data_IF_905458995312
#
_entry.id   IF_905458995312
#
_cell.length_a   1.000
_cell.length_b   1.000
_cell.length_c   1.000
_cell.angle_alpha   90.00
_cell.angle_beta   90.00
_cell.angle_gamma   90.00
#
_symmetry.space_group_name_H-M   'P 1'
#
loop_
_entity.id
_entity.type
_entity.pdbx_description
1 polymer ?
#
# COMPACT_ATOMS: atom_id res chain seq x y z
N UNK A 1 9.64 -31.52 -12.32
CA UNK A 1 8.81 -30.67 -10.87
C UNK A 1 8.08 -30.09 -11.27
N UNK A 2 6.93 -30.09 -10.64
CA UNK A 2 5.72 -29.24 -9.93
C UNK A 2 6.33 -28.39 -9.94
N UNK A 3 6.43 -26.48 -10.06
CA UNK A 3 6.17 -25.77 -9.10
C UNK A 3 5.03 -24.66 -8.99
N UNK A 4 4.99 -24.82 -7.68
CA UNK A 4 4.09 -24.32 -7.23
C UNK A 4 3.88 -22.46 -7.70
N UNK A 5 2.51 -22.32 -8.78
CA UNK A 5 2.52 -21.26 -9.86
C UNK A 5 2.79 -20.27 -8.75
N UNK A 6 3.39 -18.90 -9.20
CA UNK A 6 3.09 -17.22 -8.58
C UNK A 6 1.93 -16.38 -9.19
N UNK A 7 1.59 -15.43 -8.02
CA UNK A 7 0.61 -14.58 -8.89
C UNK A 7 1.06 -13.86 -10.10
N UNK A 8 2.37 -13.62 -10.06
CA UNK A 8 3.65 -12.51 -11.09
C UNK A 8 3.67 -13.73 -11.83
N UNK A 9 3.73 -14.60 -12.16
CA UNK A 9 3.84 -15.77 -13.57
C UNK A 9 2.88 -15.32 -14.38
N UNK A 10 1.60 -14.71 -14.17
CA UNK A 10 0.78 -14.12 -14.90
C UNK A 10 0.95 -12.92 -15.66
N UNK A 11 2.82 -12.50 -15.08
CA UNK A 11 3.28 -11.42 -15.71
C UNK A 11 4.12 -11.50 -16.17
N UNK A 12 4.31 -12.69 -17.37
CA UNK A 12 5.07 -13.24 -17.52
C UNK A 12 5.63 -13.00 -19.40
N UNK A 13 4.21 -13.26 -20.26
CA UNK A 13 4.13 -13.96 -21.49
C UNK A 13 3.09 -12.67 -21.91
N UNK A 14 3.65 -12.17 -23.45
CA UNK A 14 2.09 -11.50 -24.03
C UNK A 14 0.88 -12.23 -24.35
N UNK A 15 -0.26 -11.90 -24.16
CA UNK A 15 -1.01 -10.11 -23.73
C UNK A 15 -0.85 -9.87 -22.46
N UNK A 16 -1.06 -11.25 -21.47
CA UNK A 16 -1.35 -10.98 -19.65
C UNK A 16 -0.48 -10.05 -19.34
N UNK A 17 0.81 -10.06 -19.63
CA UNK A 17 1.67 -8.97 -18.88
C UNK A 17 1.48 -7.96 -19.17
N UNK A 18 0.98 -7.25 -19.94
CA UNK A 18 0.66 -6.00 -20.38
C UNK A 18 -0.39 -5.71 -19.50
N UNK A 19 -1.46 -6.66 -19.19
CA UNK A 19 -2.52 -6.01 -18.82
C UNK A 19 -2.22 -5.99 -16.70
N UNK A 20 -1.04 -7.20 -16.73
CA UNK A 20 -1.02 -7.32 -15.52
C UNK A 20 -0.11 -5.90 -14.98
N UNK A 21 0.75 -5.49 -15.87
CA UNK A 21 1.57 -4.21 -15.68
C UNK A 21 0.74 -3.01 -15.56
N UNK A 22 -0.19 -2.32 -16.45
CA UNK A 22 -1.32 -1.91 -16.27
C UNK A 22 -1.76 -1.73 -15.36
N UNK A 23 -2.83 -3.00 -14.77
CA UNK A 23 -3.65 -3.35 -13.54
C UNK A 23 -2.68 -2.44 -12.33
N UNK A 24 -0.91 -3.29 -12.02
CA UNK A 24 -0.50 -3.25 -11.11
C UNK A 24 -0.32 -1.32 -11.28
N UNK A 25 0.32 -0.45 -12.16
CA UNK A 25 0.57 0.69 -12.08
C UNK A 25 -0.93 1.44 -11.64
N UNK A 26 -2.08 1.24 -12.14
CA UNK A 26 -3.18 1.79 -11.76
C UNK A 26 -3.17 1.65 -10.51
N UNK A 27 -3.31 0.53 -10.10
CA UNK A 27 -3.78 -0.28 -8.26
C UNK A 27 -2.49 0.73 -7.49
N UNK A 28 -1.01 1.26 -8.00
CA UNK A 28 -0.26 1.96 -7.41
C UNK A 28 -0.32 3.48 -7.37
N UNK A 29 -0.74 3.95 -8.42
CA UNK A 29 -1.75 5.77 -8.36
C UNK A 29 -2.41 5.26 -7.32
N UNK A 30 -3.84 4.84 -7.56
CA UNK A 30 -4.82 4.93 -6.95
C UNK A 30 -4.43 4.96 -5.18
N UNK A 31 -3.82 3.67 -4.80
CA UNK A 31 -3.22 3.55 -3.61
C UNK A 31 -2.49 4.68 -2.93
N UNK A 32 -1.54 5.55 -3.87
CA UNK A 32 -0.87 6.69 -3.02
C UNK A 32 -2.08 7.38 -2.83
N UNK A 33 -2.75 7.89 -3.78
CA UNK A 33 -3.87 8.58 -3.92
C UNK A 33 -4.58 8.37 -2.03
N UNK A 34 -5.41 7.09 -2.70
CA UNK A 34 -6.42 6.90 -0.92
C UNK A 34 -5.31 6.90 0.15
N UNK A 35 -4.01 6.81 0.27
CA UNK A 35 -3.06 6.78 1.40
C UNK A 35 -3.01 8.20 1.78
N UNK A 36 -2.57 9.09 0.68
CA UNK A 36 -2.50 10.75 0.70
C UNK A 36 -4.16 11.23 1.66
N UNK A 37 -5.23 11.11 1.08
CA UNK A 37 -6.27 11.03 1.91
C UNK A 37 -6.55 11.00 2.92
N UNK A 38 -6.02 9.50 3.32
CA UNK A 38 -6.11 9.29 4.62
C UNK A 38 -5.25 10.05 5.88
N UNK A 39 -4.06 10.43 5.11
CA UNK A 39 -2.98 11.20 5.90
C UNK A 39 -3.80 12.41 6.28
N UNK A 40 -4.08 13.09 5.10
CA UNK A 40 -4.67 14.39 5.30
C UNK A 40 -6.03 14.61 6.33
N UNK A 41 -6.87 13.06 6.48
CA UNK A 41 -7.86 13.10 7.09
C UNK A 41 -7.44 13.34 8.00
N UNK A 42 -6.16 12.61 8.98
CA UNK A 42 -6.17 12.40 9.80
C UNK A 42 -5.15 13.25 10.69
N UNK A 43 -4.01 14.29 9.65
CA UNK A 43 -3.56 15.41 10.27
C UNK A 43 -4.33 16.30 10.85
N UNK A 44 -5.22 17.03 10.82
CA UNK A 44 -5.74 18.38 11.41
C UNK A 44 -6.51 17.88 12.78
N UNK A 45 -6.87 16.40 12.69
CA UNK A 45 -7.41 16.18 14.03
C UNK A 45 -7.14 15.58 15.08
N UNK A 46 -5.99 15.59 15.38
CA UNK A 46 -4.83 15.39 16.76
C UNK A 46 -3.83 16.00 16.50
N UNK A 47 -3.76 17.76 17.12
CA UNK A 47 -2.75 18.32 16.72
C UNK A 47 -2.01 18.21 17.86
N UNK A 48 -2.19 17.40 19.13
CA UNK A 48 -1.80 17.62 20.34
C UNK A 48 -1.26 16.39 20.37
N UNK A 49 -1.78 15.09 20.04
CA UNK A 49 -1.01 13.61 19.81
C UNK A 49 0.13 12.89 19.43
N UNK A 50 1.13 13.25 19.98
CA UNK A 50 2.45 13.55 19.51
C UNK A 50 2.58 11.78 18.57
N UNK A 51 1.78 11.21 19.19
CA UNK A 51 1.97 9.21 18.96
C UNK A 51 1.25 9.06 17.63
N UNK A 52 -0.25 9.90 17.29
CA UNK A 52 -0.89 9.61 16.08
C UNK A 52 -0.46 10.25 15.00
N UNK A 53 0.30 11.39 15.03
CA UNK A 53 1.42 12.43 14.48
C UNK A 53 2.23 11.63 13.44
N UNK A 54 3.09 10.68 15.13
CA UNK A 54 4.24 9.71 13.95
C UNK A 54 3.68 8.76 13.57
N UNK A 55 2.53 8.19 13.82
CA UNK A 55 1.90 7.15 13.23
C UNK A 55 1.10 7.18 11.82
N UNK A 56 0.33 8.63 11.46
CA UNK A 56 0.54 8.88 10.49
C UNK A 56 1.08 9.03 9.53
N UNK A 57 1.97 9.76 9.71
CA UNK A 57 3.34 10.03 9.10
C UNK A 57 4.12 8.68 8.79
N UNK A 58 3.99 7.71 9.70
CA UNK A 58 4.99 6.53 9.29
C UNK A 58 3.71 5.31 8.74
N UNK A 59 2.67 5.37 8.22
CA UNK A 59 2.01 4.83 7.94
C UNK A 59 1.79 5.78 6.38
N UNK A 60 1.95 6.70 5.91
CA UNK A 60 2.18 7.44 4.83
C UNK A 60 3.45 6.80 3.91
N UNK A 61 4.70 7.05 4.65
CA UNK A 61 5.80 6.47 4.13
C UNK A 61 5.36 5.26 3.36
N UNK A 62 5.05 4.24 4.68
CA UNK A 62 5.37 2.77 4.48
C UNK A 62 4.41 2.22 3.32
N UNK A 63 2.90 3.47 3.14
CA UNK A 63 2.04 3.37 1.66
C UNK A 63 2.82 3.30 0.78
N UNK A 64 3.41 4.61 0.79
CA UNK A 64 4.16 4.94 -0.53
C UNK A 64 5.55 3.95 -1.08
N UNK A 65 5.84 3.46 -0.24
CA UNK A 65 7.05 2.44 -0.33
C UNK A 65 6.31 1.24 -0.80
N UNK A 66 5.30 0.78 -0.41
CA UNK A 66 4.28 -0.31 -0.86
C UNK A 66 3.83 -0.47 -2.44
N UNK A 67 3.76 0.86 -2.79
CA UNK A 67 2.90 1.77 -4.23
C UNK A 67 4.28 1.85 -4.74
N UNK A 68 5.42 1.86 -4.14
CA UNK A 68 6.76 1.95 -5.21
C UNK A 68 6.99 0.38 -5.97
N UNK A 69 7.15 -0.70 -4.70
CA UNK A 69 7.21 -1.96 -4.85
C UNK A 69 6.35 -2.81 -6.30
N UNK A 70 4.81 -2.23 -6.16
CA UNK A 70 4.06 -2.54 -7.19
C UNK A 70 4.52 -2.29 -8.30
N UNK A 71 4.61 -0.73 -8.64
CA UNK A 71 5.72 -0.47 -9.58
C UNK A 71 6.72 -1.07 -10.49
N UNK A 72 7.55 -1.56 -9.40
CA UNK A 72 9.13 -2.27 -9.43
C UNK A 72 8.05 -3.51 -10.06
N UNK A 73 7.62 -3.99 -9.39
CA UNK A 73 7.04 -5.94 -9.92
C UNK A 73 6.16 -5.27 -11.33
N UNK A 74 5.29 -4.74 -11.65
CA UNK A 74 4.80 -4.20 -12.91
C UNK A 74 5.50 -3.51 -13.84
N UNK A 75 7.04 -3.32 -13.49
CA UNK A 75 7.40 -3.40 -15.02
C UNK A 75 9.13 -3.81 -15.27
N UNK A 76 9.47 -4.96 -13.87
CA UNK A 76 10.15 -5.42 -13.86
C UNK A 76 9.94 -6.80 -14.14
N UNK A 77 9.79 -8.01 -15.06
CA UNK A 77 8.86 -8.97 -14.68
C UNK A 77 10.06 -9.93 -14.41
N UNK A 78 9.48 -10.43 -13.84
CA UNK A 78 10.20 -12.27 -13.11
C UNK A 78 11.54 -12.92 -13.79
N UNK A 79 11.09 -12.81 -15.63
CA UNK A 79 11.54 -13.67 -16.26
C UNK A 79 12.86 -13.06 -16.91
N UNK A 80 12.52 -11.08 -17.25
CA UNK A 80 13.90 -9.82 -17.23
C UNK A 80 15.19 -9.57 -16.55
N UNK A 81 14.39 -9.02 -15.21
CA UNK A 81 15.20 -9.00 -14.00
C UNK A 81 14.73 -9.30 -12.56
N UNK A 82 14.77 -10.85 -12.56
CA UNK A 82 14.13 -11.55 -11.20
C UNK A 82 14.65 -10.83 -9.75
N UNK A 83 15.96 -10.32 -9.78
CA UNK A 83 16.12 -9.69 -8.35
C UNK A 83 15.52 -8.54 -8.37
N UNK A 84 15.56 -7.54 -9.19
CA UNK A 84 14.54 -6.36 -9.05
C UNK A 84 12.95 -6.63 -9.01
N UNK A 85 12.83 -7.93 -9.66
CA UNK A 85 11.36 -8.37 -9.10
C UNK A 85 10.91 -8.46 -8.30
N UNK A 86 11.97 -9.14 -7.33
CA UNK A 86 11.67 -10.08 -6.07
C UNK A 86 11.79 -9.19 -5.18
N UNK A 87 12.49 -8.14 -5.21
CA UNK A 87 12.79 -7.08 -4.44
C UNK A 87 11.49 -5.93 -4.32
N UNK A 88 10.80 -5.85 -5.57
CA UNK A 88 10.11 -5.17 -5.95
C UNK A 88 8.50 -5.79 -5.16
N UNK A 89 8.65 -7.45 -5.23
CA UNK A 89 7.53 -7.99 -4.24
C UNK A 89 7.34 -8.19 -2.85
N UNK A 90 8.95 -8.38 -2.24
CA UNK A 90 9.23 -7.68 -1.33
C UNK A 90 8.61 -6.74 -0.29
N UNK A 91 9.29 -5.90 -1.10
CA UNK A 91 8.79 -4.03 -0.66
C UNK A 91 7.02 -4.06 -0.94
N UNK A 92 6.78 -4.35 -1.50
CA UNK A 92 5.08 -4.11 -1.95
C UNK A 92 4.52 -4.80 -0.77
N UNK A 93 4.69 -6.35 -0.87
CA UNK A 93 3.95 -6.93 0.48
C UNK A 93 4.26 -6.77 1.77
N UNK A 94 5.32 -6.53 2.35
CA UNK A 94 5.83 -6.55 3.32
C UNK A 94 5.40 -5.27 4.27
N UNK A 95 6.32 -3.69 2.79
CA UNK A 95 5.53 -2.43 3.51
C UNK A 95 3.89 -2.49 3.48
N UNK A 96 3.48 -3.03 2.19
CA UNK A 96 1.80 -3.12 2.79
C UNK A 96 1.04 -3.64 3.91
N UNK A 97 1.51 -4.94 4.02
CA UNK A 97 1.30 -5.51 5.25
C UNK A 97 1.74 -4.58 6.28
N UNK A 98 3.21 -4.40 6.93
CA UNK A 98 3.09 -3.03 7.88
C UNK A 98 2.21 -1.72 7.98
N UNK A 99 1.73 -1.30 6.45
CA UNK A 99 0.73 -0.28 6.66
C UNK A 99 -0.75 -0.63 7.05
N UNK A 100 -1.07 -2.02 6.73
CA UNK A 100 -2.06 -2.53 7.20
C UNK A 100 -2.59 -2.50 8.29
N UNK A 101 -1.33 -2.73 8.97
CA UNK A 101 -1.22 -3.23 10.38
C UNK A 101 -0.96 -2.04 11.16
N UNK A 102 -0.13 -1.06 10.62
CA UNK A 102 -0.21 0.76 11.79
C UNK A 102 -1.30 1.19 11.76
N UNK A 103 -2.01 1.15 9.80
CA UNK A 103 -3.35 2.24 10.02
C UNK A 103 -4.14 1.32 10.72
N UNK A 104 -4.09 -0.26 11.02
CA UNK A 104 -5.60 -0.31 11.95
C UNK A 104 -5.41 0.10 13.65
N UNK A 105 -3.90 0.09 13.99
CA UNK A 105 -3.64 0.52 15.39
C UNK A 105 -3.94 1.92 15.07
N UNK A 106 -3.62 2.70 14.30
CA UNK A 106 -4.11 4.34 13.86
C UNK A 106 -5.59 4.18 14.20
N UNK A 107 -6.23 3.26 13.25
CA UNK A 107 -7.35 3.82 13.49
C UNK A 107 -8.27 3.61 14.46
N UNK A 108 -7.92 2.74 15.35
CA UNK A 108 -8.32 2.16 16.94
C UNK A 108 -8.45 3.56 17.97
N UNK A 109 -6.67 3.91 17.87
CA UNK A 109 -6.56 4.40 18.78
C UNK A 109 -7.29 6.39 18.62
N UNK A 110 -7.86 6.26 17.01
CA UNK A 110 -8.57 7.28 16.72
C UNK A 110 -10.65 7.06 17.70
N UNK A 111 -10.54 6.38 18.02
CA UNK A 111 -12.50 6.00 18.38
C UNK A 111 -11.73 6.05 20.17
N UNK A 112 -13.05 6.63 20.78
CA UNK A 112 -14.18 7.16 19.97
C UNK A 112 -14.12 8.74 19.66
N UNK A 113 -12.74 9.26 20.02
CA UNK A 113 -13.19 10.68 19.81
C UNK A 113 -13.33 11.28 18.35
N UNK A 114 -12.95 10.79 17.28
CA UNK A 114 -13.04 11.35 16.15
C UNK A 114 -14.00 10.78 15.16
N UNK A 115 -14.10 9.31 15.16
CA UNK A 115 -15.23 8.87 14.50
C UNK A 115 -15.90 7.97 15.27
N UNK A 116 -16.24 8.71 16.38
CA UNK A 116 -17.72 8.71 17.03
C UNK A 116 -19.03 8.25 16.49
N UNK A 117 -19.78 7.90 16.36
CA UNK A 117 -20.98 7.24 15.78
C UNK A 117 -21.65 9.06 15.48
N UNK A 118 -21.62 9.60 16.45
CA UNK A 118 -22.35 11.53 16.12
C UNK A 118 -21.80 11.62 14.65
N UNK A 119 -20.55 11.73 14.49
CA UNK A 119 -19.96 12.56 12.83
C UNK A 119 -20.79 11.78 11.89
N UNK A 120 -21.55 11.03 11.83
CA UNK A 120 -22.48 10.67 10.74
C UNK A 120 -23.81 10.72 11.06
N UNK A 121 -24.49 11.60 12.13
CA UNK A 121 -25.37 12.19 12.44
C UNK A 121 -25.98 13.70 12.18
N UNK A 122 -25.45 14.42 11.16
CA UNK A 122 -25.57 15.53 10.34
C UNK A 122 -26.68 15.86 10.05
#
# INVERSE_FOLDING_TARGET
MLTLPYISDTGTMPPERCLFGVTLNIAGILGIATIYVRYKQVHPLNPEENLIIKLNKAVLVLGILSCLGRSLVANFQKSALFIVHVCGAVLALSMGSFYMFVQTILSYQMQPKIHSKQVFWV
#
